data_IF_193357934943
#
_entry.id   IF_193357934943
#
_cell.length_a   1.000
_cell.length_b   1.000
_cell.length_c   1.000
_cell.angle_alpha   90.00
_cell.angle_beta   90.00
_cell.angle_gamma   90.00
#
_symmetry.space_group_name_H-M   'P 1'
#
loop_
_entity.id
_entity.type
_entity.pdbx_description
1 polymer ?
2 non-polymer ?
3 water ?
#
# COMPACT_ATOMS: atom_id res chain seq x y z
N UNK A 46 -15.63 4.94 16.71
CA UNK A 46 -14.20 5.06 17.13
C UNK A 46 -13.21 5.24 15.99
N UNK A 47 -13.70 5.25 14.76
CA UNK A 47 -12.85 5.49 13.59
C UNK A 47 -13.14 6.86 13.01
N UNK A 48 -12.11 7.55 12.53
CA UNK A 48 -12.32 8.70 11.66
C UNK A 48 -12.86 8.22 10.31
N UNK A 49 -13.43 9.14 9.55
CA UNK A 49 -13.82 8.85 8.19
C UNK A 49 -12.70 8.16 7.40
N UNK A 50 -11.50 8.74 7.47
CA UNK A 50 -10.40 8.23 6.68
C UNK A 50 -9.98 6.82 7.12
N UNK A 51 -10.02 6.57 8.42
CA UNK A 51 -9.72 5.25 8.93
C UNK A 51 -10.72 4.20 8.43
N UNK A 52 -12.01 4.55 8.39
CA UNK A 52 -13.02 3.64 7.83
C UNK A 52 -12.65 3.30 6.38
N UNK A 53 -12.31 4.33 5.61
CA UNK A 53 -11.95 4.14 4.22
C UNK A 53 -10.74 3.20 4.01
N UNK A 54 -9.68 3.41 4.79
CA UNK A 54 -8.50 2.54 4.69
C UNK A 54 -8.81 1.11 5.06
N UNK A 55 -9.57 0.95 6.15
CA UNK A 55 -9.96 -0.38 6.60
C UNK A 55 -10.71 -1.10 5.48
N UNK A 56 -11.69 -0.43 4.87
CA UNK A 56 -12.47 -1.07 3.83
C UNK A 56 -11.62 -1.41 2.61
N UNK A 57 -10.70 -0.51 2.27
CA UNK A 57 -9.86 -0.68 1.08
C UNK A 57 -8.91 -1.87 1.21
N UNK A 58 -8.64 -2.26 2.45
CA UNK A 58 -7.61 -3.29 2.71
C UNK A 58 -8.19 -4.51 3.40
N UNK A 59 -9.52 -4.65 3.40
CA UNK A 59 -10.19 -5.70 4.14
C UNK A 59 -9.86 -7.10 3.62
N UNK A 60 -9.96 -8.08 4.51
CA UNK A 60 -9.66 -9.46 4.17
C UNK A 60 -10.84 -10.09 3.42
N UNK A 61 -10.96 -9.72 2.16
CA UNK A 61 -12.04 -10.21 1.29
C UNK A 61 -11.58 -10.21 -0.16
N UNK A 62 -12.47 -10.69 -1.04
CA UNK A 62 -12.17 -10.92 -2.45
C UNK A 62 -12.21 -9.67 -3.33
N UNK A 63 -12.64 -8.54 -2.76
CA UNK A 63 -12.62 -7.27 -3.48
C UNK A 63 -11.19 -6.75 -3.69
N UNK A 64 -10.98 -6.03 -4.78
CA UNK A 64 -9.76 -5.26 -4.96
C UNK A 64 -10.12 -3.80 -4.67
N UNK A 65 -9.15 -3.00 -4.17
CA UNK A 65 -9.41 -1.59 -3.90
C UNK A 65 -9.96 -0.89 -5.14
N UNK A 66 -11.10 -0.22 -5.02
CA UNK A 66 -11.70 0.47 -6.17
C UNK A 66 -10.94 1.75 -6.53
N UNK A 67 -11.00 2.19 -7.78
CA UNK A 67 -10.35 3.44 -8.19
C UNK A 67 -10.91 4.64 -7.40
N UNK A 68 -12.21 4.65 -7.13
CA UNK A 68 -12.85 5.70 -6.33
C UNK A 68 -12.18 5.80 -4.94
N UNK A 69 -11.98 4.65 -4.30
CA UNK A 69 -11.38 4.64 -2.97
C UNK A 69 -9.89 4.98 -3.02
N UNK A 70 -9.19 4.45 -4.02
CA UNK A 70 -7.79 4.80 -4.20
C UNK A 70 -7.60 6.30 -4.41
N UNK A 71 -8.43 6.91 -5.26
CA UNK A 71 -8.35 8.35 -5.47
C UNK A 71 -8.72 9.11 -4.21
N UNK A 72 -9.72 8.64 -3.47
CA UNK A 72 -10.05 9.29 -2.19
C UNK A 72 -8.84 9.29 -1.26
N UNK A 73 -8.19 8.13 -1.14
CA UNK A 73 -7.02 8.02 -0.26
C UNK A 73 -5.87 8.89 -0.73
N UNK A 74 -5.62 8.94 -2.05
CA UNK A 74 -4.58 9.81 -2.58
C UNK A 74 -4.87 11.28 -2.28
N UNK A 75 -6.11 11.70 -2.51
CA UNK A 75 -6.46 13.08 -2.21
C UNK A 75 -6.35 13.41 -0.73
N UNK A 76 -6.87 12.52 0.11
CA UNK A 76 -6.85 12.75 1.55
C UNK A 76 -5.42 12.76 2.11
N UNK A 77 -4.50 12.05 1.45
CA UNK A 77 -3.10 12.03 1.91
C UNK A 77 -2.43 13.40 1.90
N UNK A 78 -3.02 14.38 1.21
CA UNK A 78 -2.48 15.75 1.23
C UNK A 78 -2.83 16.52 2.48
N UNK A 79 -3.70 15.96 3.31
CA UNK A 79 -4.04 16.51 4.61
C UNK A 79 -3.19 15.74 5.62
N UNK A 80 -2.36 16.44 6.38
CA UNK A 80 -1.38 15.74 7.20
C UNK A 80 -2.02 14.88 8.28
N UNK A 81 -3.14 15.31 8.87
CA UNK A 81 -3.80 14.46 9.85
C UNK A 81 -4.22 13.11 9.22
N UNK A 82 -4.85 13.20 8.05
CA UNK A 82 -5.27 11.99 7.34
C UNK A 82 -4.11 11.15 6.89
N UNK A 83 -3.03 11.79 6.42
CA UNK A 83 -1.84 11.07 6.03
C UNK A 83 -1.38 10.12 7.14
N UNK A 84 -1.22 10.64 8.35
CA UNK A 84 -0.72 9.78 9.40
C UNK A 84 -1.70 8.67 9.77
N UNK A 85 -2.99 8.96 9.74
CA UNK A 85 -4.00 7.91 9.97
C UNK A 85 -3.92 6.80 8.92
N UNK A 86 -3.75 7.18 7.66
CA UNK A 86 -3.65 6.21 6.57
C UNK A 86 -2.43 5.33 6.78
N UNK A 87 -1.28 5.96 7.00
CA UNK A 87 -0.04 5.19 7.08
C UNK A 87 0.02 4.27 8.28
N UNK A 88 -0.56 4.69 9.40
CA UNK A 88 -0.56 3.83 10.57
C UNK A 88 -1.36 2.55 10.32
N UNK A 89 -2.46 2.68 9.59
CA UNK A 89 -3.25 1.50 9.25
C UNK A 89 -2.57 0.62 8.22
N UNK A 90 -1.94 1.23 7.21
CA UNK A 90 -1.18 0.46 6.24
C UNK A 90 0.00 -0.24 6.90
N UNK A 91 0.65 0.42 7.86
CA UNK A 91 1.79 -0.19 8.55
C UNK A 91 1.36 -1.51 9.20
N UNK A 92 0.23 -1.49 9.90
CA UNK A 92 -0.26 -2.69 10.54
C UNK A 92 -0.49 -3.81 9.51
N UNK A 93 -1.20 -3.47 8.44
CA UNK A 93 -1.62 -4.50 7.49
C UNK A 93 -0.50 -4.96 6.56
N UNK A 94 0.44 -4.07 6.24
CA UNK A 94 1.63 -4.49 5.47
C UNK A 94 2.46 -5.49 6.24
N UNK A 95 2.31 -5.47 7.56
CA UNK A 95 3.05 -6.34 8.45
C UNK A 95 2.29 -7.58 8.85
N UNK A 96 1.16 -7.83 8.19
CA UNK A 96 0.42 -9.06 8.46
C UNK A 96 1.07 -10.22 7.72
N UNK A 97 0.49 -11.41 7.81
CA UNK A 97 1.15 -12.60 7.28
C UNK A 97 0.18 -13.74 7.09
N UNK A 98 0.69 -14.79 6.47
CA UNK A 98 0.03 -16.09 6.42
C UNK A 98 -1.33 -16.03 5.77
N UNK A 99 -2.33 -16.59 6.45
CA UNK A 99 -3.64 -16.65 5.81
C UNK A 99 -4.33 -15.30 5.68
N UNK A 100 -3.76 -14.26 6.30
CA UNK A 100 -4.25 -12.88 6.19
C UNK A 100 -3.48 -12.07 5.16
N UNK A 101 -2.94 -12.77 4.17
CA UNK A 101 -2.14 -12.15 3.12
C UNK A 101 -2.90 -11.11 2.33
N UNK A 102 -4.23 -11.21 2.24
CA UNK A 102 -5.00 -10.20 1.50
C UNK A 102 -4.85 -8.81 2.11
N UNK A 103 -4.70 -8.73 3.43
CA UNK A 103 -4.42 -7.43 4.03
C UNK A 103 -3.14 -6.86 3.48
N UNK A 104 -2.14 -7.72 3.27
CA UNK A 104 -0.82 -7.29 2.78
C UNK A 104 -0.89 -6.89 1.31
N UNK A 105 -1.50 -7.75 0.50
CA UNK A 105 -1.62 -7.49 -0.94
C UNK A 105 -2.37 -6.18 -1.19
N UNK A 106 -3.50 -5.99 -0.51
CA UNK A 106 -4.32 -4.81 -0.76
C UNK A 106 -3.64 -3.56 -0.21
N UNK A 107 -2.94 -3.68 0.91
CA UNK A 107 -2.16 -2.55 1.41
C UNK A 107 -1.05 -2.15 0.44
N UNK A 108 -0.42 -3.14 -0.21
CA UNK A 108 0.60 -2.83 -1.20
C UNK A 108 -0.02 -2.13 -2.41
N UNK A 109 -1.22 -2.54 -2.81
CA UNK A 109 -1.93 -1.83 -3.87
C UNK A 109 -2.18 -0.38 -3.50
N UNK A 110 -2.65 -0.15 -2.28
CA UNK A 110 -2.88 1.21 -1.81
C UNK A 110 -1.56 1.99 -1.79
N UNK A 111 -0.51 1.36 -1.25
CA UNK A 111 0.78 2.05 -1.08
C UNK A 111 1.37 2.47 -2.42
N UNK A 112 1.31 1.57 -3.41
CA UNK A 112 1.79 1.92 -4.75
C UNK A 112 1.02 3.10 -5.30
N UNK A 113 -0.30 3.09 -5.12
CA UNK A 113 -1.13 4.18 -5.63
C UNK A 113 -0.76 5.50 -4.95
N UNK A 114 -0.54 5.46 -3.64
CA UNK A 114 -0.16 6.66 -2.90
C UNK A 114 1.20 7.20 -3.34
N UNK A 115 2.16 6.30 -3.58
CA UNK A 115 3.49 6.70 -4.05
C UNK A 115 3.38 7.45 -5.39
N UNK A 116 2.43 7.03 -6.23
CA UNK A 116 2.28 7.60 -7.57
C UNK A 116 1.39 8.84 -7.61
N UNK A 117 0.35 8.89 -6.75
CA UNK A 117 -0.73 9.89 -6.85
C UNK A 117 -0.96 10.68 -5.57
N UNK A 118 -0.39 10.22 -4.46
CA UNK A 118 -0.64 10.85 -3.16
C UNK A 118 0.41 11.90 -2.87
N UNK A 119 0.40 12.41 -1.66
CA UNK A 119 1.32 13.48 -1.27
C UNK A 119 2.78 13.02 -1.17
N UNK A 120 3.68 13.99 -1.14
CA UNK A 120 5.10 13.70 -0.99
C UNK A 120 5.38 12.91 0.28
N UNK A 121 4.61 13.19 1.33
CA UNK A 121 4.73 12.45 2.58
C UNK A 121 4.67 10.93 2.38
N UNK A 122 3.88 10.48 1.40
CA UNK A 122 3.79 9.04 1.11
C UNK A 122 5.12 8.43 0.63
N UNK A 123 5.84 9.20 -0.17
CA UNK A 123 7.17 8.80 -0.61
C UNK A 123 8.13 8.75 0.58
N UNK A 124 8.08 9.80 1.40
CA UNK A 124 8.94 9.89 2.58
C UNK A 124 8.75 8.69 3.50
N UNK A 125 7.49 8.28 3.68
CA UNK A 125 7.17 7.15 4.55
C UNK A 125 7.81 5.88 4.03
N UNK A 126 7.73 5.70 2.72
CA UNK A 126 8.30 4.50 2.11
C UNK A 126 9.79 4.41 2.29
N UNK A 127 10.46 5.55 2.22
CA UNK A 127 11.90 5.50 2.39
C UNK A 127 12.30 5.22 3.85
N UNK A 128 11.55 5.76 4.80
CA UNK A 128 11.75 5.42 6.21
C UNK A 128 11.51 3.93 6.47
N UNK A 129 10.51 3.38 5.78
CA UNK A 129 10.06 2.02 5.98
C UNK A 129 10.46 1.10 4.84
N UNK A 130 11.57 1.44 4.17
CA UNK A 130 11.96 0.73 2.95
C UNK A 130 12.30 -0.72 3.24
N UNK A 131 12.89 -0.98 4.41
CA UNK A 131 13.30 -2.34 4.78
C UNK A 131 12.10 -3.26 4.78
N UNK A 132 10.98 -2.78 5.32
CA UNK A 132 9.76 -3.58 5.41
C UNK A 132 9.20 -3.87 4.02
N UNK A 133 9.11 -2.85 3.18
CA UNK A 133 8.65 -3.02 1.80
C UNK A 133 9.54 -4.05 1.07
N UNK A 134 10.85 -3.91 1.24
CA UNK A 134 11.80 -4.85 0.64
C UNK A 134 11.57 -6.29 1.09
N UNK A 135 11.26 -6.50 2.37
CA UNK A 135 10.99 -7.84 2.87
C UNK A 135 9.76 -8.47 2.23
N UNK A 136 8.82 -7.66 1.74
CA UNK A 136 7.64 -8.21 1.09
C UNK A 136 7.98 -8.90 -0.24
N UNK A 137 9.17 -8.62 -0.79
CA UNK A 137 9.67 -9.36 -1.97
C UNK A 137 9.94 -10.82 -1.64
N UNK A 138 9.89 -11.17 -0.35
CA UNK A 138 10.19 -12.51 0.15
C UNK A 138 8.98 -13.15 0.82
N UNK A 139 7.82 -12.51 0.69
CA UNK A 139 6.62 -12.98 1.36
C UNK A 139 6.20 -14.36 0.86
N UNK A 140 5.92 -15.25 1.82
CA UNK A 140 5.51 -16.64 1.57
C UNK A 140 4.15 -16.96 2.18
N UNK A 141 3.26 -17.54 1.38
CA UNK A 141 2.06 -18.24 1.88
C UNK A 141 1.49 -19.17 0.85
N UNK A 142 1.29 -20.43 1.23
CA UNK A 142 0.61 -21.39 0.36
C UNK A 142 -0.73 -21.76 0.96
N UNK A 143 -1.78 -21.71 0.14
CA UNK A 143 -3.13 -22.05 0.58
C UNK A 143 -3.33 -23.56 0.72
N UNK A 144 -4.56 -23.97 1.02
CA UNK A 144 -4.92 -25.39 1.20
C UNK A 144 -4.68 -26.22 -0.06
N UNK A 145 -4.94 -25.63 -1.22
CA UNK A 145 -4.72 -26.29 -2.50
C UNK A 145 -3.25 -26.34 -2.89
N UNK A 146 -2.39 -25.75 -2.05
CA UNK A 146 -0.95 -25.70 -2.31
C UNK A 146 -0.53 -24.57 -3.24
N UNK A 147 -1.49 -23.74 -3.64
CA UNK A 147 -1.24 -22.59 -4.50
C UNK A 147 -0.56 -21.48 -3.71
N UNK A 148 0.43 -20.86 -4.35
CA UNK A 148 1.24 -19.84 -3.74
C UNK A 148 0.56 -18.48 -3.83
N UNK A 149 -0.14 -18.12 -2.76
CA UNK A 149 -0.83 -16.84 -2.68
C UNK A 149 0.15 -15.69 -2.48
N UNK A 150 1.35 -16.00 -1.99
CA UNK A 150 2.37 -14.97 -1.73
C UNK A 150 3.00 -14.38 -2.98
N UNK A 151 2.94 -15.11 -4.10
CA UNK A 151 3.59 -14.63 -5.32
C UNK A 151 3.12 -13.24 -5.74
N UNK A 152 1.82 -12.98 -5.63
CA UNK A 152 1.32 -11.67 -6.06
C UNK A 152 1.92 -10.54 -5.22
N UNK A 153 2.14 -10.82 -3.94
CA UNK A 153 2.76 -9.85 -3.04
C UNK A 153 4.23 -9.61 -3.43
N UNK A 154 4.96 -10.69 -3.73
CA UNK A 154 6.37 -10.55 -4.08
C UNK A 154 6.53 -9.73 -5.35
N UNK A 155 5.67 -10.00 -6.34
CA UNK A 155 5.70 -9.29 -7.60
C UNK A 155 5.38 -7.80 -7.37
N UNK A 156 4.31 -7.53 -6.62
CA UNK A 156 3.94 -6.14 -6.29
C UNK A 156 5.08 -5.43 -5.57
N UNK A 157 5.67 -6.12 -4.61
CA UNK A 157 6.71 -5.51 -3.82
C UNK A 157 7.96 -5.21 -4.66
N UNK A 158 8.34 -6.13 -5.54
CA UNK A 158 9.51 -5.91 -6.38
C UNK A 158 9.30 -4.70 -7.30
N UNK A 159 8.10 -4.57 -7.84
CA UNK A 159 7.78 -3.43 -8.70
C UNK A 159 7.83 -2.11 -7.94
N UNK A 160 7.31 -2.10 -6.71
CA UNK A 160 7.37 -0.90 -5.88
C UNK A 160 8.80 -0.54 -5.46
N UNK A 161 9.60 -1.53 -5.10
CA UNK A 161 11.00 -1.28 -4.75
C UNK A 161 11.76 -0.69 -5.94
N UNK A 162 11.51 -1.23 -7.13
CA UNK A 162 12.16 -0.72 -8.35
C UNK A 162 11.81 0.75 -8.59
N UNK A 163 10.54 1.10 -8.42
CA UNK A 163 10.09 2.47 -8.60
C UNK A 163 10.73 3.42 -7.59
N UNK A 164 10.74 3.00 -6.32
CA UNK A 164 11.32 3.81 -5.25
C UNK A 164 12.83 3.98 -5.38
N UNK A 165 13.50 2.97 -5.93
CA UNK A 165 14.95 3.04 -6.21
C UNK A 165 15.32 3.89 -7.43
N UNK A 166 14.33 4.36 -8.18
CA UNK A 166 14.58 5.11 -9.41
C UNK A 166 13.96 6.49 -9.25
N UNK A 167 14.73 7.41 -8.66
CA UNK A 167 14.27 8.76 -8.32
C UNK A 167 13.68 9.52 -9.51
N UNK A 168 14.37 9.48 -10.65
CA UNK A 168 13.92 10.22 -11.80
C UNK A 168 12.59 9.69 -12.33
N UNK A 169 12.48 8.36 -12.45
CA UNK A 169 11.25 7.74 -12.90
C UNK A 169 10.09 8.07 -11.95
N UNK A 170 10.36 8.01 -10.64
CA UNK A 170 9.35 8.32 -9.64
C UNK A 170 8.87 9.76 -9.79
N UNK A 171 9.82 10.69 -9.88
CA UNK A 171 9.48 12.10 -9.99
C UNK A 171 8.73 12.42 -11.28
N UNK A 172 9.12 11.78 -12.38
CA UNK A 172 8.46 11.97 -13.67
C UNK A 172 7.02 11.48 -13.62
N UNK A 173 6.82 10.28 -13.08
CA UNK A 173 5.48 9.70 -12.92
C UNK A 173 4.61 10.60 -12.04
N UNK A 174 5.15 11.03 -10.90
CA UNK A 174 4.40 11.87 -9.97
C UNK A 174 4.03 13.22 -10.59
N UNK A 175 4.93 13.77 -11.39
CA UNK A 175 4.71 15.05 -12.07
C UNK A 175 3.58 14.94 -13.10
N UNK A 176 3.60 13.85 -13.87
CA UNK A 176 2.58 13.60 -14.89
C UNK A 176 1.23 13.27 -14.27
N UNK A 177 1.25 12.63 -13.10
CA UNK A 177 0.04 12.31 -12.37
C UNK A 177 -0.56 13.55 -11.70
X LIG B 1 -13.62 12.24 10.67
#
# INVERSE_FOLDING_TARGET
>A
MGSSHHHHHHSSGLVPRGSHMAMEAEFPGIQMSKQYVRSAKNMMKGYSSTQVLVRDATANDSRTPSIDTLDDLAQRSYDSVDFFEIMDMLDKRLNDKGKYWRHVAKSLTVLDYLVRFGSENCVLWCRENFYVIKTLREFRHENESGFDEGQIIRVKAKELVSLLNDEERLREERSMNTRN
>B hetero
1 CL CL
#
